data_IF_964060932459
#
_entry.id   IF_964060932459
#
_cell.length_a   1.000
_cell.length_b   1.000
_cell.length_c   1.000
_cell.angle_alpha   90.00
_cell.angle_beta   90.00
_cell.angle_gamma   90.00
#
_symmetry.space_group_name_H-M   'P 1'
#
loop_
_entity.id
_entity.type
_entity.pdbx_description
1 polymer ?
#
# COMPACT_ATOMS: atom_id res chain seq x y z
N UNK A 1 -5.11 -48.17 -27.83
CA UNK A 1 -5.26 -47.39 -28.74
C UNK A 1 -4.97 -46.07 -27.27
N UNK A 2 -3.99 -45.73 -27.61
CA UNK A 2 -3.57 -44.64 -26.64
C UNK A 2 -3.67 -45.00 -25.31
N UNK A 3 -2.63 -45.21 -24.62
CA UNK A 3 -2.58 -44.85 -23.40
C UNK A 3 -1.60 -43.34 -22.80
N UNK A 4 -2.20 -42.88 -22.29
CA UNK A 4 -1.85 -41.23 -21.36
C UNK A 4 -0.56 -41.56 -20.87
N UNK A 5 0.28 -41.40 -21.00
CA UNK A 5 1.28 -40.39 -20.31
C UNK A 5 1.09 -39.60 -19.11
N UNK A 6 0.76 -39.91 -18.22
CA UNK A 6 0.73 -38.74 -17.13
C UNK A 6 1.67 -37.91 -16.42
N UNK A 7 2.59 -37.05 -17.60
CA UNK A 7 3.77 -36.70 -17.14
C UNK A 7 3.64 -35.79 -15.93
N UNK A 8 4.33 -36.62 -14.26
CA UNK A 8 4.58 -36.50 -13.49
C UNK A 8 5.12 -35.23 -12.93
N UNK A 9 5.29 -34.04 -13.03
CA UNK A 9 6.43 -33.02 -12.56
C UNK A 9 6.77 -33.36 -11.31
N UNK A 10 7.91 -33.20 -11.53
CA UNK A 10 9.02 -33.65 -9.89
C UNK A 10 8.99 -32.97 -9.02
N UNK A 11 8.41 -33.38 -7.79
CA UNK A 11 8.07 -32.39 -6.71
C UNK A 11 9.03 -31.03 -6.47
N UNK A 12 10.02 -31.31 -7.05
CA UNK A 12 11.20 -30.53 -6.56
C UNK A 12 10.97 -29.21 -6.99
N UNK A 13 10.73 -29.35 -8.53
CA UNK A 13 10.21 -27.96 -9.88
C UNK A 13 9.08 -27.71 -8.64
N UNK A 14 7.99 -28.09 -8.19
CA UNK A 14 7.26 -27.39 -7.26
C UNK A 14 7.45 -26.60 -6.21
N UNK A 15 8.60 -27.09 -5.57
CA UNK A 15 9.16 -26.11 -4.22
C UNK A 15 9.92 -25.09 -5.00
N UNK A 16 11.00 -25.32 -6.04
CA UNK A 16 11.78 -24.11 -6.37
C UNK A 16 10.66 -23.28 -6.45
N UNK A 17 9.41 -23.38 -7.38
CA UNK A 17 8.73 -22.20 -8.22
C UNK A 17 7.94 -21.70 -6.62
N UNK A 18 8.20 -22.37 -6.13
CA UNK A 18 7.19 -22.06 -4.67
C UNK A 18 8.30 -20.99 -3.83
N UNK A 19 9.24 -21.18 -3.70
CA UNK A 19 10.54 -20.48 -2.87
C UNK A 19 10.39 -18.93 -3.71
N UNK A 20 10.94 -19.02 -5.48
CA UNK A 20 10.93 -17.95 -5.49
C UNK A 20 9.62 -16.95 -5.73
N UNK A 21 8.53 -17.46 -5.69
CA UNK A 21 7.22 -16.51 -5.85
C UNK A 21 7.65 -15.87 -4.30
N UNK A 22 7.68 -16.90 -3.24
CA UNK A 22 7.77 -16.64 -2.01
C UNK A 22 9.06 -15.22 -1.82
N UNK A 23 10.24 -15.23 -2.04
CA UNK A 23 10.95 -14.46 -2.29
C UNK A 23 10.66 -12.92 -2.85
N UNK A 24 9.81 -13.22 -4.29
CA UNK A 24 9.30 -11.90 -4.93
C UNK A 24 8.44 -11.27 -3.76
N UNK A 25 7.24 -12.02 -3.41
CA UNK A 25 6.52 -11.60 -2.43
C UNK A 25 7.06 -10.90 -1.31
N UNK A 26 8.10 -11.19 -1.06
CA UNK A 26 9.16 -10.75 0.40
C UNK A 26 9.35 -9.18 -0.59
N UNK A 27 10.43 -9.18 -1.53
CA UNK A 27 11.01 -8.17 -1.99
C UNK A 27 10.24 -7.19 -2.38
N UNK A 28 9.11 -7.39 -2.60
CA UNK A 28 8.03 -6.56 -3.13
C UNK A 28 7.36 -5.57 -1.96
N UNK A 29 6.88 -6.19 -0.62
CA UNK A 29 6.66 -5.79 0.53
C UNK A 29 7.67 -4.73 1.01
N UNK A 30 8.93 -5.53 1.12
CA UNK A 30 9.63 -4.72 1.19
C UNK A 30 10.08 -3.44 0.68
N UNK A 31 10.32 -3.24 -0.49
CA UNK A 31 10.25 -2.09 -1.50
C UNK A 31 9.25 -1.03 -1.08
N UNK A 32 7.42 -1.50 -0.81
CA UNK A 32 6.49 -1.01 -0.55
C UNK A 32 6.66 -0.08 0.80
N UNK A 33 6.82 -0.88 1.72
CA UNK A 33 7.36 -0.42 3.32
C UNK A 33 8.30 0.76 3.10
N UNK A 34 9.12 0.40 1.97
CA UNK A 34 10.38 1.42 1.82
C UNK A 34 9.91 2.75 1.51
N UNK A 35 9.13 2.29 0.52
CA UNK A 35 8.48 3.46 -0.45
C UNK A 35 7.99 4.63 0.55
N UNK A 36 6.73 3.81 1.35
CA UNK A 36 5.96 4.49 2.02
C UNK A 36 6.22 4.92 3.02
N UNK A 37 7.45 4.58 3.76
CA UNK A 37 8.39 5.62 4.89
C UNK A 37 8.99 6.90 4.18
N UNK A 38 9.31 6.69 3.59
CA UNK A 38 10.18 7.97 1.98
C UNK A 38 8.62 8.90 2.11
N UNK A 39 7.85 8.26 1.66
CA UNK A 39 6.75 9.46 0.95
C UNK A 39 6.25 10.16 2.25
N UNK A 40 6.01 9.12 3.28
CA UNK A 40 5.36 9.97 4.31
C UNK A 40 6.38 10.62 5.08
N UNK A 41 7.37 10.83 5.21
CA UNK A 41 8.78 11.65 5.55
C UNK A 41 8.51 12.84 4.48
N UNK A 42 8.01 12.87 3.64
CA UNK A 42 8.34 13.93 2.26
C UNK A 42 6.60 14.67 2.78
N UNK A 43 5.86 13.73 2.78
CA UNK A 43 4.42 14.27 3.19
C UNK A 43 4.40 15.24 4.29
N UNK A 44 4.80 14.76 5.42
CA UNK A 44 4.78 15.52 6.83
C UNK A 44 5.66 16.64 6.46
N UNK A 45 7.01 17.07 5.92
CA UNK A 45 7.43 18.08 5.87
C UNK A 45 5.83 19.15 4.63
N UNK A 46 5.47 18.63 3.54
CA UNK A 46 4.80 19.39 2.84
C UNK A 46 3.46 19.72 3.59
N UNK A 47 2.78 18.89 4.47
CA UNK A 47 1.62 18.49 4.77
C UNK A 47 1.87 18.89 6.58
N UNK A 48 2.17 19.62 7.30
CA UNK A 48 2.53 19.15 8.73
C UNK A 48 1.20 19.58 9.55
N UNK A 49 0.66 20.43 8.81
CA UNK A 49 -1.18 20.25 9.44
C UNK A 49 -1.58 19.27 9.52
N UNK A 50 -1.70 17.82 8.94
CA UNK A 50 -1.96 16.93 8.54
C UNK A 50 -1.11 15.82 9.27
N UNK A 51 -0.09 15.86 9.75
CA UNK A 51 0.49 14.81 10.47
C UNK A 51 -0.14 14.95 11.92
N UNK A 52 -0.93 16.23 12.31
CA UNK A 52 -1.61 16.12 13.42
C UNK A 52 -2.48 15.79 13.51
N UNK A 53 -3.04 15.45 12.24
CA UNK A 53 -4.97 14.92 12.11
C UNK A 53 -4.91 13.23 12.29
N UNK A 54 -3.70 12.52 12.53
CA UNK A 54 -4.03 11.18 12.62
C UNK A 54 -3.46 10.44 11.06
N UNK A 55 -2.75 11.16 10.15
CA UNK A 55 -2.35 10.71 8.84
C UNK A 55 -0.79 10.56 8.91
N UNK A 56 -0.43 9.33 10.06
CA UNK A 56 0.59 8.92 9.99
C UNK A 56 1.07 7.55 10.06
N UNK A 57 2.17 7.20 10.60
CA UNK A 57 2.65 5.47 10.04
C UNK A 57 1.67 4.33 10.85
N UNK A 58 1.12 4.84 12.04
CA UNK A 58 0.08 4.36 12.34
C UNK A 58 -1.29 3.88 11.53
N UNK A 59 -1.78 4.93 10.75
CA UNK A 59 -2.82 4.67 9.82
C UNK A 59 -1.91 4.11 8.37
N UNK A 60 -1.09 4.34 8.25
CA UNK A 60 -0.63 3.51 7.15
C UNK A 60 -0.11 1.96 7.45
N UNK A 61 0.01 2.06 8.07
CA UNK A 61 0.00 0.62 8.78
C UNK A 61 -1.36 -0.25 9.07
N UNK A 62 -1.86 0.15 9.84
CA UNK A 62 -3.18 -0.13 10.07
C UNK A 62 -4.02 -0.30 8.73
N UNK A 63 -5.03 1.03 9.69
CA UNK A 63 -6.55 1.22 8.46
C UNK A 63 -6.43 1.55 6.76
N UNK A 64 -4.61 2.18 6.71
CA UNK A 64 -4.38 2.38 4.86
C UNK A 64 -3.76 0.65 4.46
N UNK A 65 -3.49 -0.01 5.35
CA UNK A 65 -2.35 -1.31 4.54
C UNK A 65 -3.07 -2.03 3.79
N UNK A 66 -4.97 -2.24 3.56
CA UNK A 66 -5.94 -3.18 2.66
C UNK A 66 -6.01 -2.40 1.25
N UNK A 67 -5.95 -0.86 1.47
CA UNK A 67 -5.67 0.23 0.34
C UNK A 67 -4.51 -0.02 -0.52
N UNK A 68 -3.90 -0.10 0.56
CA UNK A 68 -1.94 0.14 -0.28
C UNK A 68 -1.55 -0.53 -0.41
N UNK A 69 -2.02 -2.51 -0.32
CA UNK A 69 -2.06 -3.51 -0.34
C UNK A 69 -2.38 -3.94 -2.18
N UNK A 70 -2.74 -2.60 -2.87
CA UNK A 70 -3.39 -2.66 -4.12
C UNK A 70 -2.60 -3.04 -4.81
N UNK A 71 -1.13 -2.06 -4.54
CA UNK A 71 0.21 -1.80 -5.06
C UNK A 71 1.09 -3.18 -5.37
N UNK A 72 0.57 -4.10 -4.61
CA UNK A 72 1.21 -5.10 -4.59
C UNK A 72 0.35 -6.52 -5.73
N UNK A 73 -0.81 -5.80 -6.29
CA UNK A 73 -1.63 -6.73 -7.00
C UNK A 73 -1.67 -5.57 -8.63
N UNK A 74 -0.82 -4.47 -8.84
CA UNK A 74 -0.24 -3.67 -9.94
C UNK A 74 -1.60 -3.10 -10.01
N UNK A 75 -2.20 -2.74 -8.71
CA UNK A 75 -3.65 -1.70 -9.16
C UNK A 75 -3.57 -0.72 -8.02
N UNK A 76 -3.26 0.74 -8.82
CA UNK A 76 -3.27 2.13 -7.96
C UNK A 76 -4.17 2.32 -7.20
N UNK A 77 -3.92 2.17 -5.85
CA UNK A 77 -5.35 2.53 -5.24
C UNK A 77 -6.33 4.01 -5.53
N UNK A 78 -7.33 4.56 -5.05
CA UNK A 78 -7.78 6.12 -5.38
C UNK A 78 -7.29 6.79 -4.21
N UNK A 79 -7.19 7.73 -4.55
CA UNK A 79 -7.17 9.06 -2.94
C UNK A 79 -8.47 8.88 -2.19
N UNK A 80 -9.84 8.73 -3.08
CA UNK A 80 -10.75 8.54 -2.29
C UNK A 80 -11.06 7.39 -1.31
N UNK A 81 -10.72 6.41 -2.25
CA UNK A 81 -10.33 5.12 -0.96
C UNK A 81 -9.73 5.08 0.17
N UNK A 82 -8.34 5.99 0.61
CA UNK A 82 -7.53 5.93 1.07
C UNK A 82 -8.34 7.14 1.82
N UNK A 83 -8.83 8.29 1.48
CA UNK A 83 -9.54 9.72 2.04
C UNK A 83 -10.58 8.72 2.75
N UNK A 84 -11.20 8.00 2.80
CA UNK A 84 -12.47 7.33 2.92
C UNK A 84 -12.05 6.03 4.87
N UNK A 85 -10.56 5.47 4.53
CA UNK A 85 -10.35 4.65 5.36
C UNK A 85 -9.56 5.85 6.33
N UNK A 86 -8.80 7.00 5.99
CA UNK A 86 -8.36 7.74 7.19
C UNK A 86 -9.87 8.47 7.97
N UNK A 87 -11.03 8.56 7.24
CA UNK A 87 -12.62 9.47 7.73
C UNK A 87 -12.66 8.11 8.85
N UNK A 88 -12.67 6.55 8.62
CA UNK A 88 -13.21 5.90 9.34
C UNK A 88 -12.22 5.59 10.67
N UNK A 89 -11.09 6.13 10.54
CA UNK A 89 -10.08 5.92 11.51
C UNK A 89 -10.22 7.26 12.69
N UNK A 90 -10.91 7.91 12.48
CA UNK A 90 -11.32 9.46 13.22
C UNK A 90 -12.90 9.65 13.44
N UNK A 91 -13.22 8.21 13.09
CA UNK A 91 -14.71 8.35 13.34
C UNK A 91 -15.24 7.62 14.47
N UNK A 92 -14.50 6.78 15.42
CA UNK A 92 -15.20 6.02 16.35
C UNK A 92 -15.19 7.20 17.78
N UNK A 93 -14.60 8.42 17.46
CA UNK A 93 -14.16 9.32 18.86
C UNK A 93 -14.76 10.63 18.23
N UNK A 94 -15.97 11.00 17.17
CA UNK A 94 -16.40 12.37 16.78
C UNK A 94 -16.63 13.04 17.54
N UNK A 95 -16.50 13.13 18.77
CA UNK A 95 -16.62 14.24 19.95
C UNK A 95 -15.66 15.04 20.39
N UNK A 96 -14.51 14.63 19.68
CA UNK A 96 -12.92 14.76 20.30
C UNK A 96 -11.90 15.30 19.64
N UNK A 97 -12.27 15.20 18.23
CA UNK A 97 -11.71 15.18 16.87
C UNK A 97 -11.28 17.04 16.75
N UNK A 98 -10.37 17.46 16.94
CA UNK A 98 -10.43 19.10 15.90
C UNK A 98 -11.06 18.82 14.89
N UNK A 99 -11.55 20.09 14.40
CA UNK A 99 -12.51 20.52 13.48
C UNK A 99 -12.27 19.57 11.97
N UNK A 100 -13.97 19.22 12.04
CA UNK A 100 -13.78 18.21 10.85
C UNK A 100 -13.36 19.00 9.24
N UNK A 101 -11.92 18.39 9.42
CA UNK A 101 -11.60 18.31 8.08
C UNK A 101 -12.84 17.57 6.91
N UNK A 102 -13.36 18.49 5.70
CA UNK A 102 -13.85 18.35 4.60
C UNK A 102 -13.68 17.13 3.66
N UNK A 103 -14.24 16.17 3.91
CA UNK A 103 -13.50 15.12 2.90
C UNK A 103 -12.51 15.46 1.37
N UNK A 104 -12.93 16.48 0.77
CA UNK A 104 -12.53 17.29 -0.37
C UNK A 104 -10.75 17.32 0.04
N UNK A 105 -11.03 17.76 1.03
CA UNK A 105 -9.36 18.34 1.16
C UNK A 105 -8.94 17.14 1.98
N UNK A 106 -9.53 16.68 2.80
CA UNK A 106 -8.50 14.89 2.90
C UNK A 106 -8.33 13.90 1.10
N UNK A 107 -9.00 13.98 1.07
CA UNK A 107 -8.97 13.44 -0.64
C UNK A 107 -7.64 14.16 -1.36
N UNK A 108 -7.72 15.55 -1.14
CA UNK A 108 -6.37 16.41 -1.58
C UNK A 108 -5.01 15.82 -1.07
N UNK A 109 -5.19 15.39 0.36
CA UNK A 109 -3.94 15.24 0.79
C UNK A 109 -3.67 13.89 0.40
N UNK A 110 -4.24 13.11 0.44
CA UNK A 110 -4.90 11.19 0.23
C UNK A 110 -4.32 11.25 -1.85
N UNK A 111 -4.41 12.03 -2.38
CA UNK A 111 -3.98 11.99 -3.83
C UNK A 111 -2.54 12.87 -3.70
N UNK A 112 -2.14 13.69 -2.85
CA UNK A 112 -0.76 13.77 -2.61
C UNK A 112 0.53 12.58 -2.38
N UNK A 113 -0.63 12.12 -1.27
CA UNK A 113 0.69 11.12 -0.98
C UNK A 113 0.85 9.88 -1.55
N UNK A 114 -0.13 9.37 -2.87
CA UNK A 114 -0.48 8.66 -2.97
C UNK A 114 0.76 8.74 -4.61
N UNK A 115 0.95 10.09 -5.16
CA UNK A 115 1.80 10.82 -6.19
C UNK A 115 2.91 10.39 -5.23
N UNK A 116 3.37 11.81 -4.24
CA UNK A 116 4.65 10.50 -3.50
C UNK A 116 5.04 9.38 -3.36
N UNK A 117 4.01 9.08 -2.90
CA UNK A 117 4.48 7.15 -3.04
C UNK A 117 4.79 6.29 -4.35
N UNK A 118 3.89 6.78 -5.27
CA UNK A 118 4.38 6.34 -6.91
C UNK A 118 5.79 6.90 -7.36
N UNK A 119 5.99 7.94 -6.88
CA UNK A 119 7.60 8.22 -7.23
C UNK A 119 8.64 7.96 -6.39
N UNK A 120 8.24 7.21 -5.06
CA UNK A 120 9.37 6.39 -4.56
C UNK A 120 9.19 4.79 -4.57
N UNK A 121 7.90 4.60 -5.26
CA UNK A 121 8.01 3.43 -5.83
C UNK A 121 8.28 3.52 -7.34
N UNK A 122 8.85 4.17 -8.33
CA UNK A 122 9.27 4.35 -9.74
C UNK A 122 10.73 3.71 -9.61
N UNK A 123 11.71 3.69 -8.40
CA UNK A 123 12.89 2.40 -9.18
C UNK A 123 12.83 1.38 -8.36
N UNK A 124 11.35 0.86 -7.84
CA UNK A 124 11.08 -0.66 -7.86
C UNK A 124 10.31 -1.92 -8.98
N UNK A 125 9.83 -0.64 -9.53
CA UNK A 125 8.86 -0.86 -10.91
C UNK A 125 9.20 -2.57 -11.39
N UNK A 126 10.69 -2.77 -11.53
CA UNK A 126 11.13 -3.68 -11.88
C UNK A 126 10.72 -5.49 -10.75
N UNK A 127 10.54 -5.15 -9.34
CA UNK A 127 10.11 -5.85 -8.22
C UNK A 127 8.71 -5.80 -8.18
N UNK A 128 8.36 -4.88 -8.88
CA UNK A 128 6.59 -4.88 -8.83
C UNK A 128 5.92 -5.19 -9.52
N UNK A 129 6.80 -5.47 -11.08
CA UNK A 129 5.74 -5.95 -12.59
C UNK A 129 6.08 -7.42 -12.05
#
# INVERSE_FOLDING_TARGET
>A
MRTFTTTRVPDMFVWLLRQESWLHRQLQQGALRKAQRRAMQRFMRMYPRWADSLFDDFFLSHAAAPVLAGYLAAQRPSATALAAAWAAQCAPDAQVAARPVSLGDAAKAAASFLELLDAELAPYKAIMS
#
